data_IF_525940807739
#
_entry.id   IF_525940807739
#
_cell.length_a   1.000
_cell.length_b   1.000
_cell.length_c   1.000
_cell.angle_alpha   90.00
_cell.angle_beta   90.00
_cell.angle_gamma   90.00
#
_symmetry.space_group_name_H-M   'P 1'
#
loop_
_entity.id
_entity.type
_entity.pdbx_description
1 polymer ?
#
# COMPACT_ATOMS: atom_id res chain seq x y z
N UNK A 1 -5.12 -18.14 4.60
CA UNK A 1 -4.66 -17.27 5.93
C UNK A 1 -3.30 -16.86 6.07
N UNK A 2 -3.05 -16.04 5.46
CA UNK A 2 -2.00 -15.38 5.37
C UNK A 2 -1.47 -14.30 6.46
N UNK A 3 -0.79 -14.88 7.61
CA UNK A 3 0.09 -14.39 8.63
C UNK A 3 0.02 -12.77 8.43
N UNK A 4 -0.33 -11.69 9.06
CA UNK A 4 0.07 -10.11 9.47
C UNK A 4 1.82 -9.90 9.64
N UNK A 5 2.56 -11.13 9.39
CA UNK A 5 3.67 -11.05 9.92
C UNK A 5 4.82 -9.69 9.26
N UNK A 6 4.12 -9.16 7.83
CA UNK A 6 5.37 -7.92 6.69
C UNK A 6 5.47 -6.90 8.01
N UNK A 7 4.47 -6.66 8.93
CA UNK A 7 4.99 -5.47 9.43
C UNK A 7 6.03 -5.38 10.28
N UNK A 8 7.13 -5.02 10.13
CA UNK A 8 8.65 -5.67 10.92
C UNK A 8 8.42 -5.98 12.50
N UNK A 9 8.23 -7.18 12.85
CA UNK A 9 8.88 -7.81 14.15
C UNK A 9 9.60 -6.75 14.76
N UNK A 10 8.35 -5.99 15.94
CA UNK A 10 9.20 -4.55 16.62
C UNK A 10 9.45 -5.42 17.59
N UNK A 11 11.03 -5.84 18.28
CA UNK A 11 11.68 -6.36 19.19
C UNK A 11 11.53 -4.37 20.01
N UNK A 12 10.95 -4.78 21.90
CA UNK A 12 10.66 -3.78 22.10
C UNK A 12 11.92 -2.99 22.48
N UNK A 13 12.20 -1.61 22.44
CA UNK A 13 13.64 -1.04 22.37
C UNK A 13 13.56 -0.76 24.20
N UNK A 14 14.61 -1.23 24.69
CA UNK A 14 15.11 -1.78 26.05
C UNK A 14 14.41 0.21 26.92
N UNK A 15 13.80 0.01 27.55
CA UNK A 15 13.14 0.33 28.48
C UNK A 15 14.50 1.60 28.82
N UNK A 16 14.13 3.21 28.03
CA UNK A 16 14.69 3.98 28.77
C UNK A 16 14.21 5.46 29.17
N UNK A 17 14.54 5.94 29.94
CA UNK A 17 13.95 6.95 30.50
C UNK A 17 12.25 7.62 30.60
N UNK A 18 12.06 7.66 31.99
CA UNK A 18 10.92 8.30 32.30
C UNK A 18 10.09 9.68 31.42
N UNK A 19 9.53 9.55 30.31
CA UNK A 19 8.26 10.26 30.23
C UNK A 19 8.03 9.75 28.27
N UNK A 20 6.73 9.14 28.47
CA UNK A 20 6.39 8.70 27.50
C UNK A 20 5.58 9.67 26.56
N UNK A 21 5.59 10.83 26.46
CA UNK A 21 5.00 12.05 25.55
C UNK A 21 5.70 11.98 24.28
N UNK A 22 5.71 11.66 23.06
CA UNK A 22 5.73 12.40 22.00
C UNK A 22 6.56 13.22 21.29
N UNK A 23 7.53 13.73 21.88
CA UNK A 23 8.05 14.93 21.83
C UNK A 23 8.87 15.30 20.25
N UNK A 24 8.99 16.44 19.73
CA UNK A 24 9.77 16.58 18.96
C UNK A 24 10.82 15.71 18.28
N UNK A 25 11.97 15.84 19.75
CA UNK A 25 13.33 15.17 19.43
C UNK A 25 13.17 14.18 19.82
N UNK A 26 12.49 13.32 20.54
CA UNK A 26 11.98 11.76 20.30
C UNK A 26 11.64 10.98 19.12
N UNK A 27 10.75 12.08 18.73
CA UNK A 27 9.94 10.93 17.11
C UNK A 27 10.76 11.55 16.28
N UNK A 28 12.06 12.39 15.92
CA UNK A 28 13.25 12.64 15.30
C UNK A 28 13.84 10.97 15.12
N UNK A 29 14.63 11.24 16.18
CA UNK A 29 15.64 10.16 16.82
C UNK A 29 14.71 8.86 16.31
N UNK A 30 13.52 8.12 16.76
CA UNK A 30 12.71 7.04 16.75
C UNK A 30 12.71 7.00 15.28
N UNK A 31 11.95 8.07 14.65
CA UNK A 31 12.07 8.05 12.68
C UNK A 31 13.54 7.87 12.44
N UNK A 32 14.71 8.23 12.84
CA UNK A 32 15.52 7.86 12.05
C UNK A 32 16.21 6.73 12.19
N UNK A 33 15.73 5.91 13.44
CA UNK A 33 16.40 4.89 13.98
C UNK A 33 15.10 3.55 13.32
N UNK A 34 14.15 3.59 12.59
CA UNK A 34 13.27 2.84 12.15
C UNK A 34 13.90 3.44 10.38
N UNK A 35 14.35 4.34 9.72
CA UNK A 35 14.46 4.65 8.61
C UNK A 35 16.32 3.54 8.46
N UNK A 36 16.92 3.86 9.49
CA UNK A 36 17.95 2.74 9.55
C UNK A 36 18.20 1.28 9.87
N UNK A 37 16.55 0.76 10.02
CA UNK A 37 16.40 -0.42 10.29
C UNK A 37 15.83 -0.38 8.36
N UNK A 38 15.22 0.44 7.50
CA UNK A 38 14.73 -0.04 6.55
C UNK A 38 13.14 -0.28 6.60
N UNK A 39 12.62 0.57 7.30
CA UNK A 39 11.59 0.77 7.48
C UNK A 39 10.38 2.00 7.05
N UNK A 40 10.39 1.83 6.28
CA UNK A 40 10.00 2.82 5.16
C UNK A 40 8.28 3.87 5.56
N UNK A 41 7.44 2.49 6.56
CA UNK A 41 5.91 2.88 6.62
C UNK A 41 5.72 2.69 8.01
N UNK A 42 4.89 3.35 8.93
CA UNK A 42 4.86 3.17 9.71
C UNK A 42 3.18 3.03 10.54
N UNK A 43 2.73 1.91 11.19
CA UNK A 43 1.03 2.40 11.47
C UNK A 43 0.88 3.72 12.65
N UNK A 44 -0.45 4.14 12.67
CA UNK A 44 -0.72 4.47 14.12
C UNK A 44 -0.71 4.13 15.01
N UNK A 45 -1.39 3.28 14.97
CA UNK A 45 -1.67 1.59 16.29
C UNK A 45 0.31 1.87 17.12
N UNK A 46 1.49 2.10 15.90
CA UNK A 46 2.36 1.01 16.59
C UNK A 46 3.16 2.01 17.17
N UNK A 47 3.10 3.29 16.40
CA UNK A 47 3.85 4.94 17.06
C UNK A 47 3.15 5.55 18.29
N UNK A 48 1.47 4.85 18.40
CA UNK A 48 1.39 4.98 19.63
C UNK A 48 1.41 3.87 20.89
N UNK A 49 2.36 2.43 20.20
CA UNK A 49 3.12 1.88 20.82
C UNK A 49 4.27 1.79 21.58
N UNK A 50 5.10 2.91 20.66
CA UNK A 50 6.44 2.95 20.95
C UNK A 50 6.48 4.27 21.46
N UNK A 51 5.34 4.97 21.94
CA UNK A 51 5.69 6.70 22.63
C UNK A 51 4.33 6.21 24.11
N UNK A 52 3.59 5.29 23.86
CA UNK A 52 3.20 5.01 24.99
C UNK A 52 1.57 5.92 24.89
N UNK A 53 1.52 6.16 23.60
CA UNK A 53 0.12 7.40 23.23
C UNK A 53 -0.74 6.52 22.94
N UNK A 54 -2.43 6.70 23.48
CA UNK A 54 -3.11 6.18 22.63
C UNK A 54 -4.52 7.41 22.41
N UNK A 55 -5.32 6.63 21.53
CA UNK A 55 -6.54 7.69 21.55
C UNK A 55 -6.54 9.16 20.53
N UNK A 56 -7.23 9.83 21.19
CA UNK A 56 -7.42 11.06 20.49
C UNK A 56 -6.27 12.49 20.98
N UNK A 57 -5.49 11.68 22.18
CA UNK A 57 -3.87 12.66 22.30
C UNK A 57 -3.12 12.16 21.46
N UNK A 58 -2.92 10.80 20.81
CA UNK A 58 -1.89 10.68 19.85
C UNK A 58 -2.14 11.12 18.57
N UNK A 59 -3.53 11.07 17.90
CA UNK A 59 -4.01 11.86 16.75
C UNK A 59 -3.84 13.21 16.92
N UNK A 60 -4.19 13.95 17.61
CA UNK A 60 -3.64 15.26 17.90
C UNK A 60 -1.73 16.12 17.94
N UNK A 61 -1.57 14.95 18.61
CA UNK A 61 -0.19 14.67 18.82
C UNK A 61 0.42 14.59 17.24
N UNK A 62 -0.22 13.71 16.28
CA UNK A 62 0.42 13.36 15.19
C UNK A 62 -0.06 14.25 14.34
N UNK A 63 -1.25 14.63 14.64
CA UNK A 63 -1.76 16.03 13.38
C UNK A 63 -0.69 16.79 13.26
N UNK A 64 -0.39 17.35 14.48
CA UNK A 64 0.77 18.54 14.97
C UNK A 64 1.82 17.99 14.58
N UNK A 65 2.71 17.29 14.64
CA UNK A 65 3.69 16.70 14.05
C UNK A 65 4.06 16.41 12.03
N UNK A 66 2.24 16.17 11.91
CA UNK A 66 2.42 15.92 9.99
C UNK A 66 2.61 17.46 9.57
N UNK A 67 1.45 18.84 10.41
CA UNK A 67 1.75 20.07 10.65
C UNK A 67 3.27 20.64 9.83
N UNK A 68 3.94 19.94 11.20
CA UNK A 68 5.26 20.81 10.91
C UNK A 68 6.40 20.11 10.07
N UNK A 69 5.70 19.17 9.54
CA UNK A 69 6.52 17.92 8.08
C UNK A 69 7.61 16.95 8.72
N UNK A 70 7.22 16.82 9.88
CA UNK A 70 8.16 15.42 10.58
C UNK A 70 7.87 14.11 10.59
N UNK A 71 6.38 14.48 9.65
CA UNK A 71 6.12 12.63 9.67
C UNK A 71 4.82 12.73 8.41
N UNK A 72 4.79 12.26 7.19
CA UNK A 72 3.81 12.30 6.34
C UNK A 72 2.69 11.33 6.37
N UNK A 73 1.28 11.71 6.30
CA UNK A 73 0.33 10.70 6.68
C UNK A 73 -0.10 9.77 5.27
N UNK A 74 0.18 8.95 4.81
CA UNK A 74 -0.02 7.81 3.48
C UNK A 74 -1.65 8.09 3.67
N UNK A 75 -2.29 7.89 4.28
CA UNK A 75 -3.90 7.01 4.65
C UNK A 75 -4.23 6.03 5.66
N UNK A 76 -5.46 6.15 5.66
CA UNK A 76 -5.57 5.73 6.93
C UNK A 76 -5.50 4.90 8.20
N UNK A 77 -4.61 5.80 8.62
CA UNK A 77 -3.77 5.36 10.28
C UNK A 77 -2.33 5.26 9.23
N UNK A 78 -1.55 5.00 8.58
CA UNK A 78 -0.37 4.79 8.12
C UNK A 78 0.46 6.47 7.64
N UNK A 79 1.47 6.46 8.07
CA UNK A 79 2.86 7.53 8.16
C UNK A 79 4.25 6.82 7.81
N UNK A 80 4.39 8.00 6.69
CA UNK A 80 5.64 7.72 5.78
C UNK A 80 7.09 8.18 6.92
N UNK A 81 7.87 7.27 6.96
CA UNK A 81 9.12 7.68 7.80
C UNK A 81 9.78 8.29 6.74
N UNK A 82 10.84 9.51 6.98
CA UNK A 82 11.32 10.41 6.01
C UNK A 82 12.63 9.52 6.29
N UNK A 83 13.17 9.51 4.78
CA UNK A 83 14.63 9.43 4.43
C UNK A 83 14.70 7.94 4.65
N UNK A 84 13.54 7.35 4.77
CA UNK A 84 13.97 5.55 5.18
C UNK A 84 13.73 4.99 3.30
N UNK A 85 14.71 4.26 3.34
CA UNK A 85 14.38 3.77 1.78
C UNK A 85 13.29 2.79 1.42
N UNK A 86 12.55 3.41 0.36
CA UNK A 86 11.60 2.30 -0.45
C UNK A 86 12.08 1.42 -0.74
N UNK A 87 10.93 -0.05 -0.64
CA UNK A 87 11.15 -0.90 -1.60
C UNK A 87 10.76 -1.01 -2.85
N UNK A 88 11.01 -1.60 -3.92
CA UNK A 88 10.12 -1.47 -4.90
C UNK A 88 9.11 -1.68 -4.63
N UNK A 89 8.39 -2.68 -4.32
CA UNK A 89 7.16 -3.02 -3.93
C UNK A 89 6.26 -2.03 -3.19
N UNK A 90 6.36 -1.41 -2.60
CA UNK A 90 6.25 -0.18 -1.83
C UNK A 90 4.75 -0.04 -1.66
N UNK A 91 4.00 0.17 -3.23
CA UNK A 91 2.44 0.35 -3.68
C UNK A 91 1.76 -0.67 -3.05
N UNK A 92 2.46 -1.84 -3.42
CA UNK A 92 2.05 -3.23 -3.23
C UNK A 92 2.19 -3.23 -1.79
N UNK A 93 2.97 -3.38 -0.65
CA UNK A 93 2.55 -3.04 0.25
C UNK A 93 1.41 -2.20 1.02
N UNK A 94 1.85 -0.73 0.58
CA UNK A 94 0.50 -0.36 0.83
C UNK A 94 -0.53 -0.63 1.06
N UNK A 95 -0.88 -1.12 -0.42
CA UNK A 95 -2.17 -1.64 -0.74
C UNK A 95 -2.76 -2.53 0.06
N UNK A 96 -1.68 -3.73 0.53
CA UNK A 96 -2.06 -5.02 1.36
C UNK A 96 -2.82 -4.11 3.17
N UNK A 97 -2.03 -3.49 3.54
CA UNK A 97 -2.03 -2.44 4.97
C UNK A 97 -3.33 -1.83 4.74
N UNK A 98 -3.89 -1.20 3.26
CA UNK A 98 -5.13 0.08 3.46
C UNK A 98 -6.35 -0.82 3.54
N UNK A 99 -6.16 -2.53 2.93
CA UNK A 99 -7.25 -3.46 2.27
C UNK A 99 -7.23 -4.88 2.93
N UNK A 100 -7.11 -4.51 4.11
CA UNK A 100 -6.04 -6.07 4.97
C UNK A 100 -7.62 -6.92 4.97
N UNK A 101 -8.78 -6.73 5.09
CA UNK A 101 -9.87 -7.43 4.71
C UNK A 101 -10.54 -7.82 3.07
N UNK A 102 -9.84 -6.78 2.02
CA UNK A 102 -10.41 -7.36 1.08
C UNK A 102 -9.33 -8.18 0.15
N UNK A 103 -10.31 -8.98 -0.57
CA UNK A 103 -9.58 -9.59 -1.84
C UNK A 103 -9.38 -8.90 -3.02
N UNK A 104 -8.49 -9.02 -3.20
CA UNK A 104 -7.95 -7.96 -4.59
C UNK A 104 -6.67 -8.50 -5.21
N UNK A 105 -6.75 -8.61 -6.41
CA UNK A 105 -5.33 -8.65 -7.52
C UNK A 105 -5.49 -7.50 -8.54
N UNK A 106 -4.30 -7.93 -8.84
CA UNK A 106 -3.46 -6.83 -9.96
C UNK A 106 -4.29 -6.77 -11.17
N UNK A 107 -4.61 -5.93 -11.50
CA UNK A 107 -5.35 -6.30 -12.53
C UNK A 107 -5.40 -4.33 -14.01
N UNK A 108 -6.08 -4.46 -14.71
CA UNK A 108 -6.61 -3.66 -15.79
C UNK A 108 -5.17 -3.15 -16.13
N UNK A 109 -4.84 -2.11 -16.34
CA UNK A 109 -3.91 -1.17 -17.09
C UNK A 109 -2.37 -1.20 -16.46
N UNK A 110 -2.57 -2.00 -14.79
CA UNK A 110 -1.09 -2.08 -14.25
C UNK A 110 -0.34 -3.79 -14.87
N UNK A 111 -1.49 -4.61 -15.08
CA UNK A 111 -1.36 -6.10 -15.15
C UNK A 111 -0.73 -5.79 -17.20
N UNK A 112 -1.67 -5.71 -17.88
CA UNK A 112 -1.43 -5.27 -19.24
C UNK A 112 -0.38 -4.39 -19.50
N UNK A 113 0.06 -3.45 -18.50
CA UNK A 113 1.42 -2.71 -18.98
C UNK A 113 2.55 -3.75 -18.43
N UNK A 114 2.73 -4.44 -17.75
CA UNK A 114 3.70 -5.28 -17.40
C UNK A 114 3.46 -6.79 -18.08
N UNK A 115 2.58 -6.44 -18.98
CA UNK A 115 2.45 -7.99 -20.24
C UNK A 115 2.51 -7.52 -21.31
N UNK A 116 3.15 -6.03 -21.81
CA UNK A 116 3.51 -4.94 -22.77
C UNK A 116 2.41 -5.03 -23.38
N UNK A 117 1.11 -5.25 -23.11
CA UNK A 117 0.06 -5.25 -23.82
C UNK A 117 -0.61 -3.25 -24.07
N UNK A 118 -0.20 -2.44 -23.18
CA UNK A 118 -0.59 -1.32 -23.25
C UNK A 118 0.72 -0.27 -23.79
N UNK A 119 0.45 0.47 -24.23
CA UNK A 119 1.44 1.46 -25.22
C UNK A 119 1.73 2.43 -24.36
N UNK A 120 1.14 2.85 -23.12
CA UNK A 120 1.18 4.01 -21.98
C UNK A 120 1.78 3.11 -20.85
N UNK A 121 2.92 3.99 -19.81
CA UNK A 121 3.04 3.64 -18.82
C UNK A 121 1.88 4.37 -17.83
N UNK A 122 1.35 3.35 -16.75
CA UNK A 122 0.26 3.77 -16.02
C UNK A 122 0.70 4.76 -14.89
N UNK A 123 0.29 5.69 -14.52
CA UNK A 123 0.36 6.84 -13.63
C UNK A 123 -0.39 6.35 -11.95
N UNK A 124 -1.17 4.93 -12.04
CA UNK A 124 -1.61 4.55 -10.72
C UNK A 124 -1.19 3.26 -11.00
N UNK A 125 -1.62 2.63 -9.72
CA UNK A 125 -1.42 0.71 -9.43
C UNK A 125 -3.20 0.61 -9.42
N UNK A 126 -3.23 -0.12 -10.48
CA UNK A 126 -4.81 -0.91 -10.30
C UNK A 126 -5.36 -2.11 -9.81
N UNK A 127 -6.22 -2.20 -9.09
CA UNK A 127 -6.39 -3.62 -8.86
C UNK A 127 -8.03 -3.89 -8.68
N UNK A 128 -8.21 -4.98 -8.97
CA UNK A 128 -9.72 -5.34 -8.71
C UNK A 128 -9.93 -5.99 -7.38
N UNK A 129 -10.97 -5.70 -6.71
CA UNK A 129 -11.29 -5.93 -5.34
C UNK A 129 -12.78 -6.61 -5.19
N UNK A 130 -12.86 -7.49 -3.77
CA UNK A 130 -14.35 -7.64 -3.66
C UNK A 130 -14.83 -6.89 -2.42
N UNK A 131 -14.03 -5.70 -2.61
CA UNK A 131 -14.62 -4.81 -1.78
C UNK A 131 -15.01 -3.03 -2.73
N UNK A 132 -15.32 -2.29 -1.89
CA UNK A 132 -15.84 -0.93 -2.84
C UNK A 132 -14.73 -0.36 -3.71
N UNK A 133 -14.74 0.17 -4.60
CA UNK A 133 -14.03 1.13 -5.29
C UNK A 133 -13.93 2.23 -4.51
N UNK A 134 -12.30 2.03 -4.54
CA UNK A 134 -11.49 3.56 -3.78
C UNK A 134 -10.46 4.09 -5.00
N UNK A 135 -10.00 5.28 -4.64
CA UNK A 135 -8.79 5.40 -4.83
C UNK A 135 -8.35 6.54 -3.82
N UNK A 136 -6.61 5.65 -3.36
CA UNK A 136 -5.52 6.44 -2.75
C UNK A 136 -5.04 7.34 -3.33
N UNK A 137 -4.93 8.42 -3.57
CA UNK A 137 -3.79 9.36 -3.84
C UNK A 137 -2.87 9.20 -2.66
N UNK A 138 -1.48 8.91 -2.47
CA UNK A 138 -0.92 9.27 -1.60
C UNK A 138 0.68 9.80 -1.77
N UNK A 139 1.34 10.74 -0.79
CA UNK A 139 2.24 11.11 -1.53
C UNK A 139 4.06 9.83 -1.84
N UNK A 140 3.36 9.25 -1.93
CA UNK A 140 4.17 7.69 -2.84
C UNK A 140 3.69 7.36 -3.76
N UNK A 141 2.33 7.42 -4.51
CA UNK A 141 1.75 7.43 -5.33
C UNK A 141 0.60 6.88 -5.39
N UNK A 142 -0.59 6.59 -6.31
CA UNK A 142 -1.83 6.75 -6.19
C UNK A 142 -1.82 5.00 -6.47
N UNK A 143 -3.20 4.54 -5.79
CA UNK A 143 -3.63 3.17 -5.76
C UNK A 143 -5.22 2.96 -5.84
N UNK A 144 -5.13 2.66 -7.05
CA UNK A 144 -7.21 2.42 -7.37
C UNK A 144 -7.36 0.68 -7.19
N UNK A 145 -8.40 0.84 -6.36
CA UNK A 145 -9.36 -0.53 -6.35
C UNK A 145 -10.55 -0.31 -6.84
N UNK A 146 -11.14 -1.19 -8.13
CA UNK A 146 -12.00 -1.01 -8.46
C UNK A 146 -12.65 -2.20 -8.36
N UNK A 147 -14.21 -1.59 -8.11
CA UNK A 147 -15.00 -3.25 -7.58
C UNK A 147 -15.36 -4.12 -8.93
N UNK A 148 -15.22 -5.95 -8.00
CA UNK A 148 -15.79 -6.71 -9.22
C UNK A 148 -17.03 -7.25 -8.32
N UNK A 149 -17.67 -7.86 -9.07
CA UNK A 149 -18.88 -8.60 -8.63
C UNK A 149 -18.68 -10.04 -8.97
N UNK A 150 -17.52 -10.63 -9.62
CA UNK A 150 -17.18 -11.89 -9.66
C UNK A 150 -16.58 -12.59 -8.37
N UNK A 151 -16.31 -13.46 -7.74
CA UNK A 151 -16.54 -13.64 -6.29
C UNK A 151 -15.21 -14.59 -6.43
N UNK A 152 -14.12 -14.44 -5.02
CA UNK A 152 -12.84 -14.56 -4.54
C UNK A 152 -12.71 -16.11 -4.90
N UNK A 153 -13.57 -17.04 -4.93
CA UNK A 153 -13.80 -18.41 -5.69
C UNK A 153 -13.19 -18.99 -6.38
N UNK A 154 -14.13 -18.00 -8.10
CA UNK A 154 -14.11 -17.47 -9.34
C UNK A 154 -12.75 -17.30 -9.64
N UNK A 155 -11.72 -15.85 -9.22
CA UNK A 155 -11.10 -15.38 -9.91
C UNK A 155 -9.20 -16.08 -9.02
N UNK A 156 -9.18 -16.20 -8.12
CA UNK A 156 -8.25 -17.06 -7.36
C UNK A 156 -7.51 -17.80 -8.06
N UNK A 157 -8.14 -18.96 -8.75
CA UNK A 157 -7.53 -20.03 -9.75
C UNK A 157 -6.83 -19.76 -10.47
N UNK A 158 -7.70 -18.57 -11.43
CA UNK A 158 -7.31 -17.72 -12.77
C UNK A 158 -5.96 -16.39 -12.50
N UNK A 159 -5.79 -16.23 -11.36
CA UNK A 159 -4.16 -15.36 -11.15
C UNK A 159 -3.18 -16.34 -9.81
N UNK A 160 -2.36 -15.97 -10.51
CA UNK A 160 -0.72 -16.24 -9.65
C UNK A 160 -0.72 -15.05 -8.85
N UNK A 161 -0.07 -16.17 -7.74
CA UNK A 161 0.39 -15.12 -6.07
C UNK A 161 1.70 -15.00 -7.00
N UNK A 162 2.40 -13.51 -6.77
CA UNK A 162 3.68 -13.45 -6.55
C UNK A 162 4.02 -12.93 -5.24
N UNK A 163 4.84 -14.15 -4.99
CA UNK A 163 5.35 -14.11 -3.27
C UNK A 163 6.41 -12.48 -2.97
N UNK A 164 6.97 -12.20 -3.40
CA UNK A 164 8.05 -10.68 -3.22
C UNK A 164 7.39 -10.07 -2.96
N UNK A 165 6.07 -9.51 -4.48
CA UNK A 165 5.43 -8.37 -4.39
C UNK A 165 4.29 -8.71 -3.56
N UNK A 166 3.99 -9.59 -2.80
CA UNK A 166 2.79 -10.13 -1.86
C UNK A 166 1.60 -10.25 -2.06
N UNK A 167 1.52 -10.09 -3.76
CA UNK A 167 0.38 -9.69 -4.24
C UNK A 167 -0.65 -10.81 -5.40
N UNK A 168 -1.32 -10.56 -5.49
CA UNK A 168 -1.88 -11.97 -6.63
C UNK A 168 -2.57 -10.65 -8.00
N UNK A 169 -1.60 -11.53 -9.35
CA UNK A 169 -1.60 -11.08 -10.66
C UNK A 169 -2.49 -11.49 -11.53
N UNK A 170 -3.43 -10.81 -11.90
CA UNK A 170 -4.58 -11.13 -13.50
C UNK A 170 -3.15 -11.84 -14.68
N UNK A 171 -3.65 -12.34 -15.18
CA UNK A 171 -2.76 -12.62 -16.79
C UNK A 171 -3.89 -12.00 -17.54
N UNK A 172 -2.80 -11.61 -18.58
CA UNK A 172 -3.31 -10.36 -19.18
C UNK A 172 -4.30 -10.61 -20.26
N UNK A 173 -4.97 -11.66 -20.28
CA UNK A 173 -6.39 -11.86 -20.96
C UNK A 173 -7.46 -11.65 -19.97
N UNK A 174 -7.19 -12.03 -18.83
CA UNK A 174 -8.09 -11.48 -17.88
C UNK A 174 -8.09 -9.87 -17.31
N UNK A 175 -7.10 -9.56 -17.16
CA UNK A 175 -6.83 -8.45 -17.00
C UNK A 175 -7.88 -7.07 -18.20
N UNK A 176 -7.17 -7.68 -19.59
CA UNK A 176 -8.45 -7.08 -20.36
C UNK A 176 -9.87 -7.15 -20.67
N UNK A 177 -9.96 -8.28 -20.27
CA UNK A 177 -11.27 -8.55 -20.00
C UNK A 177 -12.20 -7.82 -18.75
N UNK A 178 -11.33 -7.41 -17.80
CA UNK A 178 -11.57 -6.71 -16.62
C UNK A 178 -11.49 -5.18 -17.12
N UNK A 179 -10.54 -4.54 -17.98
CA UNK A 179 -10.65 -3.30 -18.36
C UNK A 179 -11.95 -3.49 -19.52
N UNK A 180 -12.45 -3.83 -20.01
CA UNK A 180 -13.59 -3.87 -21.03
C UNK A 180 -14.73 -3.46 -20.10
N UNK A 181 -14.55 -4.75 -18.94
CA UNK A 181 -15.79 -4.45 -18.01
C UNK A 181 -16.34 -2.83 -17.59
N UNK A 182 -14.87 -2.71 -17.42
CA UNK A 182 -14.81 -1.02 -16.86
C UNK A 182 -15.10 -0.16 -17.87
N UNK A 183 -14.75 -0.47 -18.87
CA UNK A 183 -14.99 0.24 -20.09
C UNK A 183 -14.37 2.10 -20.30
N UNK A 184 -12.84 1.39 -19.87
CA UNK A 184 -11.78 2.81 -19.65
C UNK A 184 -10.66 2.36 -20.71
N UNK A 185 -10.12 3.21 -21.58
CA UNK A 185 -8.72 3.22 -21.62
C UNK A 185 -8.65 1.84 -22.54
N UNK A 186 -9.47 1.50 -23.66
CA UNK A 186 -9.48 0.40 -24.50
C UNK A 186 -8.74 0.65 -25.74
N UNK A 187 -8.61 1.95 -25.76
CA UNK A 187 -7.62 2.42 -26.82
C UNK A 187 -6.10 2.50 -26.79
N UNK A 188 -5.95 2.57 -24.77
CA UNK A 188 -4.30 2.25 -25.17
C UNK A 188 -3.65 0.84 -25.53
N UNK A 189 -4.82 -0.20 -25.53
CA UNK A 189 -4.86 -1.21 -25.78
C UNK A 189 -4.27 -2.01 -27.00
N UNK A 190 -2.97 -2.36 -27.23
CA UNK A 190 -2.31 -2.77 -28.65
C UNK A 190 -2.53 -3.50 -29.27
N UNK A 191 -3.12 -3.64 -30.73
CA UNK A 191 -3.77 -4.40 -31.55
C UNK A 191 -2.93 -5.96 -31.33
N UNK A 192 -4.10 -6.92 -31.85
CA UNK A 192 -3.29 -8.69 -31.02
C UNK A 192 -2.85 -9.13 -31.92
N UNK A 193 -2.15 -8.70 -33.10
CA UNK A 193 -1.17 -8.79 -33.66
C UNK A 193 0.59 -9.00 -33.01
N UNK A 194 0.35 -7.46 -32.45
CA UNK A 194 1.39 -6.39 -31.66
C UNK A 194 1.54 -6.42 -30.10
N UNK A 195 1.02 -8.05 -29.59
CA UNK A 195 1.35 -8.64 -28.55
C UNK A 195 1.58 -9.94 -28.24
N UNK A 196 2.73 -9.81 -27.33
CA UNK A 196 3.79 -10.59 -27.42
C UNK A 196 3.05 -11.68 -26.15
#
# INVERSE_FOLDING_TARGET
>A
MLTHEGCGVFTPFGQSDGSLMMTRLKLIRVLNELAAQGIWCISHRNLGRLFGEAGKGLTVTLARHSKDQLITRLGKGFYLIPNAPRPLNHLEQLANWLRPDDWFYLSLESALHEADWISQIPNRLTFMTSGRSYVYDTPVGIIEFVHTERSPEEWLPQTRLNDFRGIRIAPPEMALQDLKRVGRNLDLVRPEDERD
#
